data_IF_863664858249
#
_entry.id   IF_863664858249
#
_cell.length_a   1.000
_cell.length_b   1.000
_cell.length_c   1.000
_cell.angle_alpha   90.00
_cell.angle_beta   90.00
_cell.angle_gamma   90.00
#
_symmetry.space_group_name_H-M   'P 1'
#
loop_
_entity.id
_entity.type
_entity.pdbx_description
1 polymer ?
2 non-polymer ?
3 non-polymer ?
4 non-polymer ?
5 water ?
#
# COMPACT_ATOMS: atom_id res chain seq x y z
N UNK A 3 31.49 -15.41 7.43
CA UNK A 3 31.87 -13.97 7.54
C UNK A 3 30.64 -13.11 7.77
N UNK A 5 27.53 -14.77 7.25
CA UNK A 5 26.57 -15.82 7.60
C UNK A 5 26.20 -15.96 9.09
N UNK A 6 26.94 -15.30 9.99
CA UNK A 6 26.57 -15.31 11.42
C UNK A 6 25.87 -14.04 11.92
N UNK A 7 26.04 -12.94 11.19
CA UNK A 7 25.42 -11.65 11.55
C UNK A 7 23.94 -11.62 11.20
N UNK A 8 23.59 -12.19 10.05
CA UNK A 8 22.30 -11.97 9.44
C UNK A 8 21.15 -12.54 10.28
N UNK A 9 20.18 -11.69 10.59
CA UNK A 9 18.94 -12.09 11.25
C UNK A 9 17.75 -12.08 10.29
N UNK A 10 17.75 -11.17 9.31
CA UNK A 10 16.65 -11.04 8.38
C UNK A 10 17.18 -11.08 6.95
N UNK A 11 16.56 -11.90 6.11
CA UNK A 11 16.84 -11.89 4.64
C UNK A 11 15.61 -11.34 3.99
N UNK A 12 15.75 -10.14 3.41
CA UNK A 12 14.67 -9.52 2.66
C UNK A 12 14.88 -9.78 1.18
N UNK A 13 13.79 -10.07 0.49
CA UNK A 13 13.80 -10.25 -0.93
C UNK A 13 12.93 -9.19 -1.58
N UNK A 14 13.47 -8.58 -2.61
CA UNK A 14 12.66 -7.92 -3.62
C UNK A 14 11.73 -8.96 -4.23
N UNK A 15 10.59 -8.57 -4.71
CA UNK A 15 9.69 -9.55 -5.30
C UNK A 15 9.74 -9.51 -6.82
N UNK A 16 9.35 -8.39 -7.39
CA UNK A 16 9.23 -8.26 -8.82
C UNK A 16 10.58 -8.38 -9.54
N UNK A 17 10.67 -9.37 -10.43
CA UNK A 17 11.86 -9.67 -11.21
C UNK A 17 12.99 -10.27 -10.35
N UNK A 18 12.64 -10.72 -9.15
CA UNK A 18 13.54 -11.46 -8.26
C UNK A 18 12.94 -12.84 -7.90
N UNK A 19 11.71 -12.85 -7.42
CA UNK A 19 11.01 -14.06 -7.09
C UNK A 19 10.23 -14.56 -8.33
N UNK A 20 9.75 -13.64 -9.12
CA UNK A 20 8.94 -13.95 -10.30
C UNK A 20 9.11 -12.90 -11.36
N UNK A 21 8.80 -13.26 -12.59
CA UNK A 21 8.89 -12.36 -13.71
C UNK A 21 7.75 -11.31 -13.63
N UNK A 22 8.11 -10.04 -13.73
CA UNK A 22 7.13 -8.96 -13.70
C UNK A 22 7.19 -8.01 -14.88
N UNK A 23 8.40 -7.55 -15.20
CA UNK A 23 8.58 -6.54 -16.22
C UNK A 23 8.04 -6.95 -17.58
N UNK A 24 8.25 -8.21 -18.01
CA UNK A 24 7.70 -8.59 -19.31
C UNK A 24 6.17 -8.37 -19.44
N UNK A 25 5.42 -8.62 -18.38
CA UNK A 25 3.99 -8.47 -18.46
C UNK A 25 3.63 -6.99 -18.48
N UNK A 26 4.34 -6.19 -17.69
CA UNK A 26 4.14 -4.75 -17.68
C UNK A 26 4.46 -4.17 -19.06
N UNK A 27 5.51 -4.67 -19.68
CA UNK A 27 5.90 -4.25 -21.01
C UNK A 27 4.86 -4.57 -22.06
N UNK A 28 4.27 -5.75 -21.99
CA UNK A 28 3.23 -6.14 -22.95
C UNK A 28 1.92 -5.32 -22.80
N UNK A 29 1.55 -5.01 -21.55
CA UNK A 29 0.42 -4.10 -21.29
C UNK A 29 0.72 -2.72 -21.90
N UNK A 30 1.93 -2.20 -21.71
CA UNK A 30 2.27 -0.91 -22.28
C UNK A 30 2.27 -0.92 -23.81
N UNK A 31 2.70 -2.01 -24.43
CA UNK A 31 2.65 -2.16 -25.88
C UNK A 31 1.21 -2.13 -26.37
N UNK A 32 0.34 -2.85 -25.69
CA UNK A 32 -1.05 -2.85 -26.07
C UNK A 32 -1.65 -1.44 -25.90
N UNK A 33 -1.21 -0.72 -24.86
CA UNK A 33 -1.59 0.68 -24.63
C UNK A 33 -1.21 1.58 -25.81
N UNK A 34 0.04 1.47 -26.26
CA UNK A 34 0.50 2.29 -27.38
C UNK A 34 -0.30 1.95 -28.63
N UNK A 35 -0.57 0.66 -28.84
CA UNK A 35 -1.43 0.22 -29.94
C UNK A 35 -2.80 0.86 -29.87
N UNK A 36 -3.33 1.07 -28.67
CA UNK A 36 -4.65 1.71 -28.53
C UNK A 36 -4.59 3.20 -28.84
N UNK A 37 -3.47 3.82 -28.57
CA UNK A 37 -3.35 5.26 -28.75
C UNK A 37 -2.57 5.63 -30.00
N UNK A 38 -2.43 4.67 -30.93
CA UNK A 38 -1.72 4.87 -32.19
C UNK A 38 -2.19 6.09 -33.00
N UNK A 39 -3.50 6.38 -32.99
CA UNK A 39 -3.92 7.62 -33.67
C UNK A 39 -3.31 8.91 -33.12
N UNK A 40 -2.88 8.94 -31.86
CA UNK A 40 -2.41 10.19 -31.25
C UNK A 40 -0.88 10.32 -31.18
N UNK A 41 -0.14 9.30 -31.62
CA UNK A 41 1.32 9.36 -31.63
C UNK A 41 1.97 8.02 -31.83
N UNK A 42 3.29 8.04 -32.02
CA UNK A 42 4.07 6.83 -32.19
C UNK A 42 4.20 6.16 -30.83
N UNK A 43 4.51 4.87 -30.81
CA UNK A 43 4.68 4.17 -29.55
C UNK A 43 5.71 4.90 -28.69
N UNK A 44 6.80 5.35 -29.32
CA UNK A 44 7.81 6.14 -28.64
C UNK A 44 7.18 7.40 -28.01
N UNK A 45 6.33 8.08 -28.77
CA UNK A 45 5.65 9.27 -28.27
C UNK A 45 4.61 8.98 -27.18
N UNK A 46 3.86 7.90 -27.33
CA UNK A 46 2.84 7.56 -26.35
C UNK A 46 3.54 7.22 -25.03
N UNK A 47 4.53 6.33 -25.09
CA UNK A 47 5.39 5.97 -23.95
C UNK A 47 6.04 7.16 -23.23
N UNK A 48 6.54 8.15 -23.97
CA UNK A 48 7.12 9.34 -23.35
C UNK A 48 6.07 10.18 -22.59
N UNK A 49 4.89 10.35 -23.18
CA UNK A 49 3.82 11.08 -22.49
C UNK A 49 3.37 10.35 -21.21
N UNK A 50 3.30 9.02 -21.29
CA UNK A 50 2.91 8.19 -20.16
C UNK A 50 3.93 8.32 -19.04
N UNK A 51 5.23 8.21 -19.39
CA UNK A 51 6.28 8.34 -18.40
C UNK A 51 6.21 9.70 -17.74
N UNK A 52 5.96 10.76 -18.51
CA UNK A 52 5.89 12.09 -17.92
C UNK A 52 4.74 12.22 -16.91
N UNK A 53 3.61 11.59 -17.23
CA UNK A 53 2.44 11.58 -16.35
C UNK A 53 2.78 10.84 -15.05
N UNK A 54 3.39 9.66 -15.17
CA UNK A 54 3.78 8.85 -14.02
C UNK A 54 4.67 9.65 -13.07
N UNK A 56 4.97 13.04 -12.95
CA UNK A 56 4.23 14.16 -12.39
C UNK A 56 3.23 13.71 -11.29
N UNK A 57 2.85 12.43 -11.28
CA UNK A 57 1.87 11.89 -10.32
C UNK A 57 2.52 11.14 -9.14
N UNK A 58 3.85 11.15 -9.09
CA UNK A 58 4.61 10.26 -8.21
C UNK A 58 4.43 10.64 -6.74
N UNK A 59 4.38 11.93 -6.45
CA UNK A 59 4.22 12.38 -5.07
C UNK A 59 2.82 12.18 -4.49
N UNK A 60 1.81 11.97 -5.33
CA UNK A 60 0.48 11.62 -4.81
C UNK A 60 0.00 10.22 -5.15
N UNK A 61 0.41 9.66 -6.29
CA UNK A 61 -0.02 8.32 -6.70
C UNK A 61 1.02 7.25 -6.38
N UNK A 62 2.29 7.66 -6.38
CA UNK A 62 3.40 6.75 -6.11
C UNK A 62 3.56 5.64 -7.15
N UNK A 63 3.87 4.44 -6.68
CA UNK A 63 4.21 3.30 -7.54
C UNK A 63 3.14 2.23 -7.52
N UNK A 64 3.11 1.40 -8.56
CA UNK A 64 2.23 0.24 -8.61
C UNK A 64 1.17 0.26 -9.70
N UNK A 65 0.39 -0.82 -9.76
CA UNK A 65 -0.57 -1.05 -10.85
C UNK A 65 -1.75 -0.08 -10.82
N UNK A 66 -2.20 0.36 -9.63
CA UNK A 66 -3.32 1.33 -9.55
C UNK A 66 -2.89 2.71 -10.07
N UNK A 67 -1.69 3.12 -9.66
CA UNK A 67 -1.11 4.37 -10.09
C UNK A 67 -0.98 4.35 -11.62
N UNK A 68 -0.40 3.28 -12.15
CA UNK A 68 -0.20 3.10 -13.59
C UNK A 68 -1.50 3.22 -14.40
N UNK A 69 -2.54 2.52 -13.93
CA UNK A 69 -3.86 2.60 -14.53
C UNK A 69 -4.36 4.02 -14.61
N UNK A 70 -4.29 4.72 -13.49
CA UNK A 70 -4.74 6.09 -13.44
C UNK A 70 -3.92 7.00 -14.38
N UNK A 71 -2.61 6.77 -14.46
CA UNK A 71 -1.78 7.54 -15.36
C UNK A 71 -2.02 7.20 -16.86
N UNK A 73 -4.94 6.31 -18.00
CA UNK A 73 -6.18 7.01 -18.29
C UNK A 73 -5.92 8.51 -18.51
N UNK A 74 -5.23 9.12 -17.57
CA UNK A 74 -4.95 10.56 -17.67
C UNK A 74 -4.15 10.93 -18.94
N UNK A 75 -3.18 10.11 -19.30
CA UNK A 75 -2.38 10.38 -20.47
C UNK A 75 -3.20 10.25 -21.77
N UNK A 76 -4.09 9.25 -21.82
CA UNK A 76 -5.01 9.03 -22.94
C UNK A 76 -5.91 10.25 -23.15
N UNK A 77 -6.46 10.75 -22.06
CA UNK A 77 -7.30 11.94 -22.08
C UNK A 77 -6.52 13.16 -22.54
N UNK A 78 -5.33 13.37 -21.96
CA UNK A 78 -4.53 14.56 -22.30
C UNK A 78 -4.05 14.52 -23.77
N UNK A 79 -3.44 13.41 -24.17
CA UNK A 79 -2.82 13.34 -25.50
C UNK A 79 -3.86 13.31 -26.64
N UNK A 80 -5.12 12.99 -26.31
CA UNK A 80 -6.18 12.96 -27.31
C UNK A 80 -6.93 14.29 -27.32
N UNK A 81 -6.45 15.22 -26.49
CA UNK A 81 -7.13 16.47 -26.21
C UNK A 81 -8.60 16.27 -25.92
N UNK A 82 -8.93 15.19 -25.20
CA UNK A 82 -10.31 14.88 -24.86
C UNK A 82 -11.11 14.22 -25.97
N UNK A 83 -10.47 13.95 -27.11
CA UNK A 83 -11.15 13.37 -28.27
C UNK A 83 -11.48 11.89 -28.09
N UNK A 84 -10.73 11.21 -27.24
CA UNK A 84 -10.82 9.75 -27.18
C UNK A 84 -12.20 9.24 -26.74
N UNK A 85 -12.60 8.11 -27.32
CA UNK A 85 -13.88 7.48 -27.02
C UNK A 85 -13.82 6.73 -25.69
N UNK A 86 -14.97 6.63 -25.04
CA UNK A 86 -15.09 5.94 -23.76
C UNK A 86 -14.76 4.46 -23.89
N UNK A 87 -15.19 3.83 -24.98
CA UNK A 87 -14.86 2.44 -25.29
C UNK A 87 -13.33 2.20 -25.12
N UNK A 88 -12.50 3.17 -25.52
CA UNK A 88 -11.04 3.00 -25.46
C UNK A 88 -10.57 3.14 -24.03
N UNK A 89 -11.09 4.14 -23.32
CA UNK A 89 -10.81 4.24 -21.88
C UNK A 89 -11.18 2.95 -21.17
N UNK A 90 -12.33 2.36 -21.49
CA UNK A 90 -12.68 1.06 -20.87
C UNK A 90 -11.58 -0.01 -21.14
N UNK A 91 -11.12 -0.10 -22.39
CA UNK A 91 -10.02 -1.02 -22.74
C UNK A 91 -8.76 -0.72 -21.92
N UNK A 92 -8.45 0.57 -21.73
CA UNK A 92 -7.30 0.97 -20.92
C UNK A 92 -7.44 0.55 -19.45
N UNK A 93 -8.61 0.75 -18.88
CA UNK A 93 -8.85 0.34 -17.50
C UNK A 93 -8.67 -1.18 -17.36
N UNK A 94 -9.18 -1.94 -18.32
CA UNK A 94 -9.08 -3.41 -18.27
C UNK A 94 -7.61 -3.85 -18.38
N UNK A 95 -6.83 -3.15 -19.19
CA UNK A 95 -5.38 -3.38 -19.26
C UNK A 95 -4.73 -3.20 -17.91
N UNK A 96 -4.98 -2.07 -17.26
CA UNK A 96 -4.44 -1.85 -15.92
C UNK A 96 -4.87 -2.92 -14.92
N UNK A 97 -6.14 -3.27 -14.96
CA UNK A 97 -6.59 -4.32 -14.08
C UNK A 97 -5.99 -5.69 -14.38
N UNK A 98 -5.56 -5.91 -15.64
CA UNK A 98 -4.93 -7.18 -16.01
C UNK A 98 -3.61 -7.36 -15.28
N UNK A 99 -2.94 -6.26 -14.96
CA UNK A 99 -1.74 -6.32 -14.14
C UNK A 99 -1.98 -6.92 -12.77
N UNK A 100 -3.18 -6.71 -12.22
CA UNK A 100 -3.56 -7.24 -10.90
C UNK A 100 -3.97 -8.72 -10.91
N UNK A 101 -4.07 -9.31 -12.10
CA UNK A 101 -4.38 -10.72 -12.22
C UNK A 101 -3.27 -11.48 -12.96
N UNK A 103 -0.39 -13.75 -14.24
CA UNK A 103 0.14 -15.02 -13.74
C UNK A 103 1.49 -14.83 -13.08
N UNK A 104 1.76 -15.58 -12.01
CA UNK A 104 3.05 -15.49 -11.31
C UNK A 104 3.90 -16.66 -11.80
N UNK A 105 5.00 -16.33 -12.46
CA UNK A 105 5.89 -17.35 -12.97
C UNK A 105 7.21 -17.20 -12.23
N UNK A 106 7.51 -18.18 -11.38
CA UNK A 106 8.67 -18.12 -10.53
C UNK A 106 9.96 -18.17 -11.37
N UNK A 107 10.97 -17.51 -10.87
CA UNK A 107 12.28 -17.46 -11.50
C UNK A 107 13.09 -18.68 -11.06
N UNK A 108 14.16 -19.01 -11.79
CA UNK A 108 14.97 -20.18 -11.45
C UNK A 108 15.50 -20.25 -10.03
N UNK A 109 15.36 -21.42 -9.40
CA UNK A 109 15.90 -21.66 -8.06
C UNK A 109 15.15 -20.97 -6.91
N UNK A 110 14.05 -20.28 -7.19
CA UNK A 110 13.39 -19.47 -6.16
C UNK A 110 12.73 -20.35 -5.13
N UNK A 111 11.88 -21.28 -5.57
CA UNK A 111 11.15 -22.11 -4.62
C UNK A 111 12.14 -22.88 -3.74
N UNK A 112 13.18 -23.47 -4.34
CA UNK A 112 14.12 -24.30 -3.57
C UNK A 112 14.96 -23.49 -2.59
N UNK A 113 15.31 -22.27 -2.95
CA UNK A 113 16.06 -21.41 -2.07
C UNK A 113 15.23 -21.03 -0.84
N UNK A 114 14.01 -20.58 -1.06
CA UNK A 114 13.16 -20.17 0.04
C UNK A 114 12.75 -21.35 0.93
N UNK A 115 12.41 -22.48 0.31
CA UNK A 115 12.07 -23.67 1.10
C UNK A 115 13.24 -24.08 1.94
N UNK A 116 14.44 -24.09 1.38
CA UNK A 116 15.63 -24.47 2.15
C UNK A 116 15.92 -23.50 3.31
N UNK A 117 15.91 -22.21 3.02
CA UNK A 117 16.12 -21.20 4.07
C UNK A 117 15.08 -21.28 5.20
N UNK A 118 13.80 -21.37 4.84
CA UNK A 118 12.74 -21.52 5.85
C UNK A 118 13.03 -22.75 6.71
N UNK A 119 13.40 -23.86 6.06
CA UNK A 119 13.65 -25.10 6.80
C UNK A 119 14.80 -25.00 7.80
N UNK A 120 15.77 -24.09 7.62
CA UNK A 120 16.78 -23.91 8.67
C UNK A 120 16.25 -23.33 9.98
N UNK A 121 15.20 -22.51 9.91
CA UNK A 121 14.59 -21.90 11.09
C UNK A 121 15.40 -20.72 11.63
N UNK A 122 16.45 -20.39 10.91
CA UNK A 122 17.50 -19.51 11.35
C UNK A 122 17.20 -17.99 11.16
N UNK A 123 16.30 -17.65 10.24
CA UNK A 123 16.06 -16.25 9.87
C UNK A 123 14.60 -15.85 9.86
N UNK A 124 14.37 -14.54 9.85
CA UNK A 124 13.08 -14.05 9.42
C UNK A 124 13.30 -13.79 7.92
N UNK A 125 12.36 -14.25 7.10
CA UNK A 125 12.40 -14.01 5.67
C UNK A 125 11.28 -13.05 5.40
N UNK A 126 11.62 -11.94 4.74
CA UNK A 126 10.59 -10.99 4.37
C UNK A 126 10.70 -10.54 2.92
N UNK A 127 9.58 -10.09 2.38
CA UNK A 127 9.56 -9.42 1.10
C UNK A 127 9.60 -7.91 1.38
N UNK A 128 10.44 -7.23 0.61
CA UNK A 128 10.66 -5.80 0.70
C UNK A 128 10.40 -5.26 -0.71
N UNK A 129 9.26 -4.60 -0.89
CA UNK A 129 8.77 -4.23 -2.18
C UNK A 129 8.01 -2.91 -2.17
N UNK A 130 8.12 -2.18 -3.28
CA UNK A 130 7.23 -1.08 -3.54
C UNK A 130 5.92 -1.57 -4.11
N UNK A 131 4.98 -0.65 -4.24
CA UNK A 131 3.73 -0.93 -4.95
C UNK A 131 2.54 -1.03 -4.03
N UNK A 132 1.44 -1.49 -4.60
CA UNK A 132 0.20 -1.56 -3.84
C UNK A 132 0.31 -2.70 -2.89
N UNK A 133 -0.06 -2.47 -1.64
CA UNK A 133 0.00 -3.48 -0.62
C UNK A 133 -0.85 -4.73 -0.89
N UNK A 134 -2.11 -4.54 -1.30
CA UNK A 134 -2.97 -5.69 -1.56
C UNK A 134 -2.46 -6.49 -2.78
N UNK A 135 -2.01 -5.79 -3.79
CA UNK A 135 -1.57 -6.42 -5.00
C UNK A 135 -0.35 -7.29 -4.65
N UNK A 136 0.60 -6.74 -3.89
CA UNK A 136 1.80 -7.49 -3.54
C UNK A 136 1.51 -8.68 -2.63
N UNK A 137 0.52 -8.55 -1.75
CA UNK A 137 0.09 -9.69 -0.96
C UNK A 137 -0.58 -10.75 -1.83
N UNK A 138 -1.41 -10.31 -2.78
CA UNK A 138 -2.10 -11.24 -3.68
C UNK A 138 -1.09 -12.00 -4.53
N UNK A 139 -0.09 -11.28 -5.02
CA UNK A 139 0.97 -11.87 -5.82
C UNK A 139 1.71 -12.97 -5.03
N UNK A 140 2.10 -12.66 -3.80
CA UNK A 140 2.78 -13.63 -2.96
C UNK A 140 1.90 -14.83 -2.72
N UNK A 141 0.62 -14.62 -2.43
CA UNK A 141 -0.29 -15.76 -2.31
C UNK A 141 -0.36 -16.59 -3.56
N UNK A 142 -0.51 -15.99 -4.74
CA UNK A 142 -0.65 -16.76 -5.98
C UNK A 142 0.66 -17.45 -6.32
N UNK A 143 1.76 -17.01 -5.73
CA UNK A 143 3.09 -17.49 -6.09
C UNK A 143 3.39 -18.86 -5.49
N UNK A 144 2.66 -19.22 -4.44
CA UNK A 144 2.94 -20.44 -3.67
C UNK A 144 4.03 -20.29 -2.62
N UNK A 145 4.65 -19.11 -2.53
CA UNK A 145 5.79 -18.85 -1.65
C UNK A 145 5.43 -18.30 -0.30
N UNK A 146 4.15 -17.94 -0.13
CA UNK A 146 3.74 -17.31 1.12
C UNK A 146 4.13 -18.09 2.40
N UNK A 147 4.07 -19.43 2.38
CA UNK A 147 4.51 -20.20 3.57
C UNK A 147 5.96 -19.97 4.02
N UNK A 148 6.81 -19.45 3.15
CA UNK A 148 8.24 -19.29 3.49
C UNK A 148 8.52 -17.90 4.05
N UNK A 149 7.56 -17.00 3.95
CA UNK A 149 7.77 -15.61 4.38
C UNK A 149 7.01 -15.27 5.64
N UNK A 150 7.73 -14.60 6.53
CA UNK A 150 7.21 -14.12 7.79
C UNK A 150 6.42 -12.81 7.68
N UNK A 151 6.61 -12.06 6.60
CA UNK A 151 6.13 -10.70 6.56
C UNK A 151 6.39 -10.09 5.16
N UNK A 152 5.39 -9.42 4.57
CA UNK A 152 5.64 -8.48 3.46
C UNK A 152 5.70 -7.03 3.95
N UNK A 153 6.78 -6.36 3.63
CA UNK A 153 6.96 -4.96 3.93
C UNK A 153 6.81 -4.21 2.63
N UNK A 154 5.69 -3.50 2.49
CA UNK A 154 5.50 -2.64 1.33
C UNK A 154 6.08 -1.25 1.66
N UNK A 156 7.08 2.86 0.32
CA UNK A 156 6.66 3.96 -0.55
C UNK A 156 7.78 4.38 -1.49
N UNK A 157 9.01 4.00 -1.14
CA UNK A 157 10.16 4.16 -2.01
C UNK A 157 11.29 3.23 -1.52
N UNK A 158 12.37 3.14 -2.29
CA UNK A 158 13.50 2.31 -1.90
C UNK A 158 14.73 3.19 -1.82
N UNK A 159 14.71 4.06 -0.81
CA UNK A 159 15.79 4.92 -0.49
C UNK A 159 16.22 4.51 0.90
N UNK A 160 17.37 5.04 1.34
CA UNK A 160 17.86 4.75 2.69
C UNK A 160 16.81 4.99 3.78
N UNK A 161 16.02 6.07 3.62
CA UNK A 161 14.98 6.47 4.58
C UNK A 161 14.01 5.34 4.78
N UNK A 162 13.54 4.73 3.69
CA UNK A 162 12.57 3.67 3.80
C UNK A 162 13.20 2.37 4.30
N UNK A 163 14.47 2.09 3.93
CA UNK A 163 15.16 0.91 4.49
C UNK A 163 15.39 1.04 6.01
N UNK A 164 15.66 2.25 6.50
CA UNK A 164 15.75 2.48 7.96
C UNK A 164 14.45 2.19 8.70
N UNK A 165 13.32 2.61 8.10
CA UNK A 165 11.94 2.26 8.54
C UNK A 165 11.78 0.76 8.67
N UNK A 166 12.19 0.02 7.63
CA UNK A 166 12.12 -1.43 7.65
C UNK A 166 12.94 -2.03 8.77
N UNK A 167 14.18 -1.60 8.90
CA UNK A 167 15.03 -2.04 9.99
C UNK A 167 14.40 -1.75 11.38
N UNK A 168 13.81 -0.56 11.52
CA UNK A 168 13.17 -0.15 12.76
C UNK A 168 11.95 -1.05 13.06
N UNK A 169 11.14 -1.30 12.03
CA UNK A 169 9.97 -2.19 12.15
C UNK A 169 10.44 -3.60 12.51
N UNK A 170 11.50 -4.07 11.85
CA UNK A 170 12.04 -5.40 12.13
C UNK A 170 12.79 -5.48 13.44
N UNK A 171 13.12 -4.32 13.99
CA UNK A 171 13.91 -4.21 15.23
C UNK A 171 15.27 -4.88 15.12
N UNK A 172 16.00 -4.61 14.04
CA UNK A 172 17.36 -5.13 13.89
C UNK A 172 18.32 -4.00 13.44
N UNK A 173 19.62 -4.27 13.50
CA UNK A 173 20.66 -3.33 12.98
C UNK A 173 20.89 -3.53 11.49
N UNK A 174 21.38 -2.47 10.78
CA UNK A 174 21.66 -2.58 9.33
C UNK A 174 22.53 -3.78 9.03
N UNK A 175 23.55 -3.93 9.84
CA UNK A 175 24.46 -5.08 9.83
C UNK A 175 23.79 -6.47 9.87
N UNK A 176 22.55 -6.56 10.34
CA UNK A 176 21.87 -7.84 10.48
C UNK A 176 20.91 -8.12 9.31
N UNK A 177 20.87 -7.20 8.34
CA UNK A 177 20.00 -7.35 7.18
C UNK A 177 20.80 -7.78 5.93
N UNK A 178 20.31 -8.81 5.25
CA UNK A 178 20.74 -9.14 3.90
C UNK A 178 19.57 -8.89 2.96
N UNK A 180 18.18 -9.12 -1.00
CA UNK A 180 18.38 -9.86 -2.22
C UNK A 180 17.46 -9.28 -3.27
N UNK A 181 17.98 -8.88 -4.42
CA UNK A 181 17.14 -8.23 -5.43
C UNK A 181 17.82 -8.03 -6.75
N UNK A 182 17.01 -7.83 -7.80
CA UNK A 182 17.52 -7.66 -9.16
C UNK A 182 17.99 -6.25 -9.47
N UNK A 183 17.58 -5.28 -8.67
CA UNK A 183 17.92 -3.88 -9.00
C UNK A 183 19.03 -3.37 -8.13
N UNK A 184 20.17 -3.13 -8.73
CA UNK A 184 21.30 -2.64 -7.96
C UNK A 184 21.01 -1.27 -7.31
N UNK A 185 20.40 -0.36 -8.07
CA UNK A 185 20.09 1.00 -7.57
C UNK A 185 19.10 0.99 -6.40
N UNK A 186 18.04 0.19 -6.51
CA UNK A 186 16.94 0.23 -5.57
C UNK A 186 17.03 -0.82 -4.47
N UNK A 187 17.45 -2.03 -4.82
CA UNK A 187 17.51 -3.10 -3.85
C UNK A 187 18.83 -3.11 -3.10
N UNK A 188 19.93 -2.83 -3.78
CA UNK A 188 21.22 -3.20 -3.24
C UNK A 188 21.97 -1.97 -2.66
N UNK A 189 22.16 -0.95 -3.46
CA UNK A 189 22.99 0.15 -2.99
C UNK A 189 22.52 0.79 -1.66
N UNK A 190 21.22 1.08 -1.51
CA UNK A 190 20.81 1.71 -0.26
C UNK A 190 21.09 0.86 0.96
N UNK A 191 20.90 -0.44 0.85
CA UNK A 191 21.21 -1.31 1.99
C UNK A 191 22.72 -1.34 2.27
N UNK A 192 23.52 -1.46 1.24
CA UNK A 192 24.98 -1.43 1.43
C UNK A 192 25.38 -0.13 2.14
N UNK A 193 24.81 0.99 1.70
CA UNK A 193 25.18 2.32 2.25
C UNK A 193 24.81 2.49 3.70
N UNK A 194 23.84 1.71 4.18
CA UNK A 194 23.41 1.79 5.58
C UNK A 194 24.24 0.89 6.48
N UNK A 195 25.03 -0.01 5.88
CA UNK A 195 25.79 -0.99 6.66
C UNK A 195 25.31 -2.40 6.45
N UNK A 196 24.32 -2.63 5.58
CA UNK A 196 23.80 -4.00 5.38
C UNK A 196 24.54 -4.79 4.31
N UNK A 197 24.08 -6.03 4.08
CA UNK A 197 24.62 -6.90 3.04
C UNK A 197 23.64 -7.02 1.89
N UNK A 198 24.18 -7.33 0.70
CA UNK A 198 23.38 -7.46 -0.52
C UNK A 198 23.75 -8.65 -1.40
N UNK A 199 22.75 -9.24 -2.02
CA UNK A 199 23.00 -10.19 -3.10
C UNK A 199 22.27 -9.70 -4.33
N UNK A 200 23.02 -9.32 -5.36
CA UNK A 200 22.47 -8.80 -6.58
C UNK A 200 22.23 -9.99 -7.52
N UNK A 201 20.99 -10.17 -7.93
CA UNK A 201 20.63 -11.20 -8.90
C UNK A 201 19.95 -10.59 -10.12
N UNK A 202 20.75 -10.31 -11.16
CA UNK A 202 20.22 -9.60 -12.32
C UNK A 202 19.10 -10.35 -13.00
N UNK A 203 18.07 -9.60 -13.41
CA UNK A 203 16.95 -10.17 -14.17
C UNK A 203 17.28 -10.12 -15.67
N UNK A 204 17.25 -11.26 -16.37
CA UNK A 204 17.71 -11.35 -17.77
C UNK A 204 16.61 -11.53 -18.81
N UNK A 205 15.39 -11.77 -18.37
CA UNK A 205 14.33 -12.13 -19.30
C UNK A 205 14.05 -11.11 -20.45
N UNK A 207 16.18 -9.59 -22.50
CA UNK A 207 17.12 -9.61 -23.63
C UNK A 207 17.46 -8.19 -24.07
N UNK A 208 17.69 -7.31 -23.09
CA UNK A 208 18.00 -5.92 -23.36
C UNK A 208 19.37 -5.81 -23.97
N UNK A 209 19.53 -4.80 -24.82
CA UNK A 209 20.72 -4.76 -25.67
C UNK A 209 21.98 -4.63 -24.80
N UNK A 210 22.41 -5.81 -24.36
CA UNK A 210 23.66 -6.14 -23.65
C UNK A 210 23.41 -7.15 -22.52
N UNK A 214 26.56 -1.21 -11.61
CA UNK A 214 27.03 -2.05 -10.51
C UNK A 214 28.52 -1.86 -10.27
N UNK A 215 28.96 -2.30 -9.10
CA UNK A 215 30.39 -2.32 -8.76
C UNK A 215 30.62 -3.47 -7.81
N UNK A 216 31.87 -3.68 -7.40
CA UNK A 216 32.17 -4.66 -6.36
C UNK A 216 32.20 -3.95 -5.03
N UNK A 217 31.73 -4.62 -4.01
CA UNK A 217 31.63 -4.04 -2.69
C UNK A 217 31.87 -5.16 -1.69
N UNK A 218 32.46 -4.78 -0.57
CA UNK A 218 32.83 -5.68 0.51
C UNK A 218 31.67 -6.55 0.99
N UNK A 219 30.49 -5.97 1.14
CA UNK A 219 29.32 -6.73 1.66
C UNK A 219 28.33 -7.12 0.56
N UNK A 220 28.79 -7.15 -0.69
CA UNK A 220 27.98 -7.50 -1.86
C UNK A 220 28.45 -8.81 -2.48
N UNK A 221 27.49 -9.69 -2.83
CA UNK A 221 27.79 -10.79 -3.76
C UNK A 221 26.87 -10.68 -4.96
N UNK A 222 27.42 -10.89 -6.14
CA UNK A 222 26.59 -10.93 -7.32
C UNK A 222 26.46 -12.38 -7.75
N UNK A 223 25.23 -12.85 -7.99
CA UNK A 223 25.01 -14.26 -8.37
C UNK A 223 24.18 -14.34 -9.66
N UNK A 224 24.15 -15.50 -10.31
CA UNK A 224 23.33 -15.69 -11.52
C UNK A 224 21.97 -16.28 -11.26
N UNK A 225 21.87 -17.08 -10.21
CA UNK A 225 20.67 -17.86 -9.93
C UNK A 225 20.46 -17.78 -8.44
N UNK A 226 19.21 -17.62 -8.00
CA UNK A 226 18.93 -17.39 -6.59
C UNK A 226 19.47 -18.44 -5.60
N UNK A 227 19.46 -19.71 -5.99
CA UNK A 227 19.93 -20.78 -5.09
C UNK A 227 21.44 -20.73 -4.86
N UNK A 228 22.16 -19.95 -5.67
CA UNK A 228 23.54 -19.60 -5.38
C UNK A 228 23.67 -19.01 -3.97
N UNK A 229 22.63 -18.33 -3.50
CA UNK A 229 22.58 -17.78 -2.13
C UNK A 229 22.91 -18.86 -1.05
N UNK A 230 22.39 -20.06 -1.25
CA UNK A 230 22.48 -21.15 -0.27
C UNK A 230 23.93 -21.43 0.16
N UNK A 231 24.88 -21.40 -0.76
CA UNK A 231 26.28 -21.63 -0.43
C UNK A 231 27.03 -20.40 0.12
N UNK A 232 26.45 -19.20 -0.02
CA UNK A 232 27.04 -18.02 0.59
C UNK A 232 26.76 -18.03 2.07
N UNK A 233 25.71 -18.76 2.43
CA UNK A 233 25.20 -18.79 3.78
C UNK A 233 25.51 -20.10 4.50
N UNK A 234 26.23 -21.01 3.83
CA UNK A 234 26.63 -22.30 4.38
C UNK A 234 28.13 -22.33 4.54
N UNK B 5 -1.84 0.06 33.14
CA UNK B 5 -0.52 0.14 33.75
C UNK B 5 0.15 -1.23 33.58
N UNK B 6 1.27 -1.27 32.89
CA UNK B 6 2.00 -2.54 32.66
C UNK B 6 1.18 -3.74 32.08
N UNK B 7 0.06 -3.48 31.39
CA UNK B 7 -0.43 -4.42 30.37
C UNK B 7 -0.19 -3.83 28.97
N UNK B 8 -0.72 -2.63 28.74
CA UNK B 8 -0.62 -2.00 27.40
C UNK B 8 0.79 -1.56 27.08
N UNK B 9 1.34 -2.00 25.95
CA UNK B 9 2.62 -1.55 25.41
C UNK B 9 2.52 -0.68 24.17
N UNK B 10 1.44 -0.88 23.42
CA UNK B 10 1.25 -0.21 22.15
C UNK B 10 -0.13 0.42 22.17
N UNK B 11 -0.21 1.70 21.80
CA UNK B 11 -1.50 2.34 21.51
C UNK B 11 -1.50 2.62 20.03
N UNK B 12 -2.42 1.97 19.35
CA UNK B 12 -2.60 2.08 17.92
C UNK B 12 -3.78 3.00 17.71
N UNK B 13 -3.66 3.90 16.74
CA UNK B 13 -4.71 4.81 16.38
C UNK B 13 -5.14 4.63 14.93
N UNK B 14 -6.45 4.45 14.71
CA UNK B 14 -7.02 4.69 13.39
C UNK B 14 -6.76 6.17 13.00
N UNK B 15 -6.68 6.43 11.71
CA UNK B 15 -6.41 7.76 11.23
C UNK B 15 -7.67 8.51 10.82
N UNK B 16 -8.32 8.02 9.76
CA UNK B 16 -9.46 8.71 9.16
C UNK B 16 -10.68 8.71 10.08
N UNK B 17 -11.16 9.92 10.38
CA UNK B 17 -12.25 10.19 11.31
C UNK B 17 -11.93 9.91 12.78
N UNK B 18 -10.65 9.70 13.09
CA UNK B 18 -10.14 9.56 14.45
C UNK B 18 -9.11 10.69 14.74
N UNK B 19 -8.07 10.78 13.91
CA UNK B 19 -7.06 11.82 14.10
C UNK B 19 -7.50 13.07 13.35
N UNK B 20 -8.14 12.87 12.22
CA UNK B 20 -8.57 14.00 11.40
C UNK B 20 -9.85 13.67 10.66
N UNK B 21 -10.56 14.68 10.19
CA UNK B 21 -11.79 14.46 9.46
C UNK B 21 -11.47 13.92 8.07
N UNK B 22 -12.25 12.93 7.63
CA UNK B 22 -12.07 12.31 6.30
C UNK B 22 -13.38 12.06 5.57
N UNK B 23 -14.34 11.46 6.25
CA UNK B 23 -15.59 11.04 5.63
C UNK B 23 -16.41 12.20 4.98
N UNK B 24 -16.44 13.39 5.60
CA UNK B 24 -17.12 14.52 4.98
C UNK B 24 -16.53 14.90 3.62
N UNK B 25 -15.20 14.93 3.51
CA UNK B 25 -14.54 15.21 2.24
C UNK B 25 -14.91 14.14 1.20
N UNK B 26 -14.81 12.87 1.57
CA UNK B 26 -15.19 11.78 0.68
C UNK B 26 -16.65 11.90 0.23
N UNK B 27 -17.55 12.22 1.16
CA UNK B 27 -18.98 12.24 0.83
C UNK B 27 -19.28 13.39 -0.12
N UNK B 28 -18.59 14.52 0.03
CA UNK B 28 -18.72 15.63 -0.91
C UNK B 28 -18.22 15.26 -2.32
N UNK B 29 -17.11 14.54 -2.39
CA UNK B 29 -16.64 13.98 -3.66
C UNK B 29 -17.71 13.04 -4.27
N UNK B 30 -18.28 12.14 -3.49
CA UNK B 30 -19.30 11.24 -3.99
C UNK B 30 -20.53 11.99 -4.51
N UNK B 31 -20.88 13.09 -3.84
CA UNK B 31 -22.00 13.91 -4.24
C UNK B 31 -21.73 14.53 -5.61
N UNK B 32 -20.56 15.14 -5.78
CA UNK B 32 -20.13 15.71 -7.05
C UNK B 32 -20.06 14.67 -8.17
N UNK B 33 -19.58 13.48 -7.86
CA UNK B 33 -19.61 12.36 -8.81
C UNK B 33 -21.04 12.06 -9.25
N UNK B 34 -21.96 11.90 -8.29
CA UNK B 34 -23.31 11.54 -8.67
C UNK B 34 -23.98 12.65 -9.49
N UNK B 35 -23.61 13.90 -9.24
CA UNK B 35 -24.08 15.00 -10.06
C UNK B 35 -23.66 14.86 -11.50
N UNK B 36 -22.46 14.32 -11.75
CA UNK B 36 -21.99 14.11 -13.13
C UNK B 36 -22.74 13.01 -13.88
N UNK B 37 -23.34 12.07 -13.16
CA UNK B 37 -24.01 10.94 -13.79
C UNK B 37 -25.54 11.03 -13.67
N UNK B 38 -26.02 12.25 -13.51
CA UNK B 38 -27.46 12.58 -13.44
C UNK B 38 -28.35 11.95 -14.50
N UNK B 39 -27.91 11.93 -15.78
CA UNK B 39 -28.76 11.30 -16.81
C UNK B 39 -29.09 9.83 -16.56
N UNK B 40 -28.32 9.17 -15.69
CA UNK B 40 -28.37 7.72 -15.53
C UNK B 40 -29.01 7.24 -14.23
N UNK B 41 -29.51 8.16 -13.41
CA UNK B 41 -30.11 7.76 -12.13
C UNK B 41 -30.10 8.83 -11.08
N UNK B 42 -30.86 8.59 -10.02
CA UNK B 42 -30.86 9.41 -8.83
C UNK B 42 -29.52 9.22 -8.14
N UNK B 43 -29.22 10.12 -7.22
CA UNK B 43 -27.96 10.04 -6.50
C UNK B 43 -27.87 8.70 -5.76
N UNK B 44 -28.95 8.31 -5.09
CA UNK B 44 -29.00 7.00 -4.43
C UNK B 44 -28.66 5.84 -5.39
N UNK B 45 -29.22 5.90 -6.60
CA UNK B 45 -29.01 4.86 -7.60
C UNK B 45 -27.54 4.84 -8.06
N UNK B 46 -26.96 6.03 -8.26
CA UNK B 46 -25.59 6.10 -8.74
C UNK B 46 -24.67 5.59 -7.64
N UNK B 47 -24.93 5.99 -6.40
CA UNK B 47 -24.17 5.50 -5.25
C UNK B 47 -24.26 3.96 -5.04
N UNK B 48 -25.42 3.37 -5.33
CA UNK B 48 -25.61 1.92 -5.24
C UNK B 48 -24.79 1.24 -6.33
N UNK B 49 -24.78 1.79 -7.54
CA UNK B 49 -24.01 1.20 -8.62
C UNK B 49 -22.51 1.29 -8.35
N UNK B 50 -22.07 2.43 -7.81
CA UNK B 50 -20.67 2.62 -7.48
C UNK B 50 -20.23 1.63 -6.38
N UNK B 51 -21.08 1.48 -5.37
CA UNK B 51 -20.77 0.54 -4.29
C UNK B 51 -20.67 -0.90 -4.80
N UNK B 52 -21.57 -1.29 -5.69
CA UNK B 52 -21.51 -2.61 -6.36
C UNK B 52 -20.15 -2.82 -7.06
N UNK B 53 -19.69 -1.79 -7.77
CA UNK B 53 -18.41 -1.87 -8.47
C UNK B 53 -17.21 -2.01 -7.51
N UNK B 54 -17.22 -1.17 -6.48
CA UNK B 54 -16.24 -1.24 -5.38
C UNK B 54 -16.16 -2.64 -4.77
N UNK B 56 -17.33 -5.52 -6.22
CA UNK B 56 -16.84 -6.43 -7.23
C UNK B 56 -15.30 -6.30 -7.43
N UNK B 57 -14.75 -5.11 -7.16
CA UNK B 57 -13.31 -4.89 -7.33
C UNK B 57 -12.51 -5.13 -6.03
N UNK B 58 -13.20 -5.50 -4.95
CA UNK B 58 -12.58 -5.45 -3.66
C UNK B 58 -11.33 -6.38 -3.59
N UNK B 59 -11.43 -7.58 -4.12
CA UNK B 59 -10.35 -8.58 -4.02
C UNK B 59 -9.11 -8.19 -4.82
N UNK B 60 -9.20 -7.28 -5.80
CA UNK B 60 -7.98 -6.84 -6.54
C UNK B 60 -7.56 -5.42 -6.30
N UNK B 61 -8.52 -4.53 -6.05
CA UNK B 61 -8.23 -3.14 -5.82
C UNK B 61 -8.17 -2.76 -4.34
N UNK B 62 -8.90 -3.48 -3.48
CA UNK B 62 -8.89 -3.19 -2.04
C UNK B 62 -9.50 -1.83 -1.69
N UNK B 63 -8.89 -1.14 -0.73
CA UNK B 63 -9.43 0.10 -0.15
C UNK B 63 -8.57 1.26 -0.55
N UNK B 64 -9.09 2.48 -0.42
CA UNK B 64 -8.30 3.68 -0.64
C UNK B 64 -8.77 4.50 -1.85
N UNK B 65 -8.17 5.67 -1.97
CA UNK B 65 -8.53 6.69 -2.95
C UNK B 65 -8.27 6.27 -4.39
N UNK B 66 -7.16 5.56 -4.64
CA UNK B 66 -6.84 5.02 -5.97
C UNK B 66 -7.86 3.96 -6.39
N UNK B 67 -8.17 3.03 -5.48
CA UNK B 67 -9.23 2.07 -5.72
C UNK B 67 -10.55 2.81 -6.01
N UNK B 68 -10.91 3.80 -5.19
CA UNK B 68 -12.15 4.53 -5.34
C UNK B 68 -12.25 5.20 -6.71
N UNK B 69 -11.15 5.83 -7.12
CA UNK B 69 -11.07 6.49 -8.41
C UNK B 69 -11.30 5.54 -9.57
N UNK B 70 -10.62 4.38 -9.54
CA UNK B 70 -10.81 3.38 -10.58
C UNK B 70 -12.27 2.89 -10.63
N UNK B 71 -12.89 2.61 -9.47
CA UNK B 71 -14.29 2.17 -9.46
C UNK B 71 -15.24 3.27 -9.95
N UNK B 73 -14.50 5.46 -12.26
CA UNK B 73 -14.35 5.50 -13.72
C UNK B 73 -15.10 4.34 -14.32
N UNK B 74 -14.90 3.15 -13.76
CA UNK B 74 -15.58 1.96 -14.22
C UNK B 74 -17.09 2.07 -14.16
N UNK B 75 -17.62 2.59 -13.05
CA UNK B 75 -19.03 2.68 -12.89
C UNK B 75 -19.62 3.67 -13.92
N UNK B 76 -18.90 4.78 -14.17
CA UNK B 76 -19.29 5.76 -15.19
C UNK B 76 -19.33 5.11 -16.56
N UNK B 77 -18.30 4.34 -16.89
CA UNK B 77 -18.26 3.64 -18.17
C UNK B 77 -19.39 2.64 -18.30
N UNK B 78 -19.64 1.92 -17.22
CA UNK B 78 -20.68 0.91 -17.20
C UNK B 78 -22.10 1.46 -17.35
N UNK B 79 -22.43 2.44 -16.51
CA UNK B 79 -23.79 2.94 -16.43
C UNK B 79 -24.16 3.74 -17.70
N UNK B 80 -23.15 4.23 -18.41
CA UNK B 80 -23.34 4.96 -19.66
C UNK B 80 -23.27 4.04 -20.90
N UNK B 81 -23.14 2.73 -20.68
CA UNK B 81 -22.84 1.79 -21.75
C UNK B 81 -21.67 2.22 -22.60
N UNK B 82 -20.62 2.72 -21.97
CA UNK B 82 -19.39 3.08 -22.67
C UNK B 82 -19.49 4.25 -23.61
N UNK B 83 -20.51 5.10 -23.42
CA UNK B 83 -20.74 6.24 -24.29
C UNK B 83 -20.48 7.58 -23.61
N UNK B 84 -20.22 7.55 -22.31
CA UNK B 84 -19.98 8.78 -21.57
C UNK B 84 -18.84 9.61 -22.19
N UNK B 85 -18.99 10.93 -22.08
CA UNK B 85 -18.01 11.85 -22.65
C UNK B 85 -16.69 11.70 -21.91
N UNK B 86 -15.60 11.78 -22.68
CA UNK B 86 -14.26 11.65 -22.14
C UNK B 86 -14.05 12.75 -21.09
N UNK B 87 -14.59 13.94 -21.32
CA UNK B 87 -14.46 15.01 -20.33
C UNK B 87 -15.07 14.74 -18.95
N UNK B 88 -16.14 13.93 -18.90
CA UNK B 88 -16.70 13.50 -17.61
C UNK B 88 -15.69 12.56 -16.93
N UNK B 89 -15.03 11.71 -17.71
CA UNK B 89 -13.97 10.85 -17.17
C UNK B 89 -12.81 11.70 -16.59
N UNK B 90 -12.45 12.78 -17.28
CA UNK B 90 -11.38 13.67 -16.81
C UNK B 90 -11.80 14.30 -15.48
N UNK B 91 -13.05 14.73 -15.40
CA UNK B 91 -13.54 15.26 -14.14
C UNK B 91 -13.50 14.21 -13.01
N UNK B 92 -13.85 12.97 -13.33
CA UNK B 92 -13.95 11.92 -12.32
C UNK B 92 -12.57 11.63 -11.73
N UNK B 93 -11.56 11.58 -12.60
CA UNK B 93 -10.16 11.37 -12.21
C UNK B 93 -9.66 12.54 -11.38
N UNK B 94 -10.02 13.76 -11.74
CA UNK B 94 -9.71 14.93 -10.91
C UNK B 94 -10.35 14.84 -9.51
N UNK B 95 -11.59 14.35 -9.42
CA UNK B 95 -12.24 14.16 -8.13
C UNK B 95 -11.48 13.18 -7.25
N UNK B 96 -11.05 12.07 -7.84
CA UNK B 96 -10.30 11.06 -7.12
C UNK B 96 -9.01 11.62 -6.59
N UNK B 97 -8.32 12.37 -7.42
CA UNK B 97 -7.06 13.00 -7.01
C UNK B 97 -7.22 14.06 -5.94
N UNK B 98 -8.35 14.76 -5.93
CA UNK B 98 -8.65 15.67 -4.82
C UNK B 98 -8.58 14.95 -3.47
N UNK B 99 -9.04 13.70 -3.43
CA UNK B 99 -9.02 12.90 -2.21
C UNK B 99 -7.58 12.73 -1.71
N UNK B 100 -6.64 12.60 -2.63
CA UNK B 100 -5.20 12.52 -2.32
C UNK B 100 -4.53 13.83 -1.90
N UNK B 101 -5.20 14.97 -1.99
CA UNK B 101 -4.61 16.21 -1.51
C UNK B 101 -5.49 16.91 -0.47
N UNK B 103 -7.23 18.62 2.55
CA UNK B 103 -6.53 19.26 3.65
C UNK B 103 -6.82 18.51 4.95
N UNK B 104 -5.86 18.48 5.85
CA UNK B 104 -6.00 17.71 7.08
C UNK B 104 -6.45 18.61 8.20
N UNK B 105 -7.63 18.32 8.73
CA UNK B 105 -8.22 19.08 9.83
C UNK B 105 -8.29 18.15 11.06
N UNK B 106 -7.42 18.37 12.04
CA UNK B 106 -7.37 17.49 13.20
C UNK B 106 -8.65 17.55 14.00
N UNK B 107 -9.03 16.43 14.61
CA UNK B 107 -10.22 16.42 15.44
C UNK B 107 -9.86 16.95 16.85
N UNK B 108 -10.88 17.34 17.63
CA UNK B 108 -10.66 17.93 18.97
C UNK B 108 -9.83 17.07 19.86
N UNK B 109 -8.86 17.68 20.51
CA UNK B 109 -8.00 17.01 21.47
C UNK B 109 -6.90 16.12 20.95
N UNK B 110 -6.84 15.90 19.63
CA UNK B 110 -5.89 14.95 19.06
C UNK B 110 -4.43 15.33 19.28
N UNK B 111 -4.08 16.56 18.91
CA UNK B 111 -2.72 17.02 19.07
C UNK B 111 -2.28 16.94 20.54
N UNK B 112 -3.12 17.40 21.46
CA UNK B 112 -2.72 17.45 22.89
C UNK B 112 -2.56 16.04 23.46
N UNK B 113 -3.41 15.11 23.03
CA UNK B 113 -3.34 13.73 23.46
C UNK B 113 -2.05 13.04 23.02
N UNK B 114 -1.76 13.10 21.74
CA UNK B 114 -0.56 12.44 21.21
C UNK B 114 0.72 13.04 21.83
N UNK B 115 0.78 14.37 21.96
CA UNK B 115 1.92 15.05 22.63
C UNK B 115 2.09 14.56 24.05
N UNK B 116 1.00 14.49 24.78
CA UNK B 116 1.06 14.04 26.16
C UNK B 116 1.52 12.60 26.27
N UNK B 117 0.99 11.74 25.41
CA UNK B 117 1.37 10.33 25.39
C UNK B 117 2.84 10.17 25.01
N UNK B 118 3.26 10.91 24.00
CA UNK B 118 4.68 10.90 23.57
C UNK B 118 5.59 11.26 24.75
N UNK B 119 5.24 12.34 25.44
CA UNK B 119 6.05 12.85 26.57
C UNK B 119 6.11 11.90 27.74
N UNK B 120 5.12 11.02 27.92
CA UNK B 120 5.23 9.97 28.96
C UNK B 120 6.34 9.01 28.67
N UNK B 121 6.56 8.76 27.39
CA UNK B 121 7.56 7.76 26.99
C UNK B 121 7.18 6.33 27.39
N UNK B 122 5.92 6.12 27.74
CA UNK B 122 5.46 4.83 28.27
C UNK B 122 4.99 3.86 27.20
N UNK B 123 4.42 4.40 26.12
CA UNK B 123 3.78 3.60 25.12
C UNK B 123 4.42 3.75 23.78
N UNK B 124 4.41 2.66 22.98
CA UNK B 124 4.72 2.80 21.58
C UNK B 124 3.43 3.24 20.92
N UNK B 125 3.51 4.24 20.05
CA UNK B 125 2.34 4.83 19.40
C UNK B 125 2.43 4.60 17.92
N UNK B 126 1.40 3.98 17.35
CA UNK B 126 1.36 3.72 15.93
C UNK B 126 0.02 4.11 15.33
N UNK B 127 0.03 4.35 14.01
CA UNK B 127 -1.17 4.52 13.21
C UNK B 127 -1.50 3.18 12.60
N UNK B 128 -2.75 2.76 12.72
CA UNK B 128 -3.24 1.51 12.14
C UNK B 128 -4.39 1.82 11.17
N UNK B 129 -4.09 1.73 9.87
CA UNK B 129 -5.01 2.24 8.86
C UNK B 129 -5.04 1.37 7.61
N UNK B 130 -6.19 1.30 6.97
CA UNK B 130 -6.30 0.77 5.63
C UNK B 130 -5.90 1.88 4.65
N UNK B 131 -5.79 1.53 3.39
CA UNK B 131 -5.72 2.51 2.37
C UNK B 131 -4.42 2.45 1.64
N UNK B 132 -4.22 3.45 0.79
CA UNK B 132 -3.00 3.56 0.03
C UNK B 132 -1.87 3.99 0.95
N UNK B 133 -0.75 3.25 0.95
CA UNK B 133 0.38 3.57 1.82
C UNK B 133 0.95 4.98 1.67
N UNK B 134 1.22 5.41 0.43
CA UNK B 134 1.73 6.76 0.21
C UNK B 134 0.74 7.85 0.68
N UNK B 135 -0.53 7.67 0.38
CA UNK B 135 -1.57 8.59 0.78
C UNK B 135 -1.60 8.74 2.28
N UNK B 136 -1.66 7.62 3.00
CA UNK B 136 -1.66 7.65 4.46
C UNK B 136 -0.39 8.26 5.03
N UNK B 137 0.74 7.89 4.47
CA UNK B 137 2.00 8.52 4.87
C UNK B 137 1.96 10.01 4.70
N UNK B 138 1.44 10.48 3.56
CA UNK B 138 1.40 11.93 3.24
C UNK B 138 0.41 12.66 4.16
N UNK B 139 -0.75 12.07 4.38
CA UNK B 139 -1.71 12.65 5.31
C UNK B 139 -1.09 12.86 6.71
N UNK B 140 -0.36 11.85 7.20
CA UNK B 140 0.28 11.98 8.51
C UNK B 140 1.29 13.12 8.51
N UNK B 141 2.11 13.20 7.48
CA UNK B 141 3.13 14.24 7.41
C UNK B 141 2.50 15.59 7.44
N UNK B 142 1.46 15.82 6.64
CA UNK B 142 0.88 17.15 6.63
C UNK B 142 -0.08 17.44 7.83
N UNK B 143 -0.45 16.40 8.60
CA UNK B 143 -1.18 16.59 9.85
C UNK B 143 -0.35 17.30 10.92
N UNK B 144 0.97 17.22 10.80
CA UNK B 144 1.91 17.71 11.80
C UNK B 144 2.13 16.71 12.93
N UNK B 145 1.43 15.57 12.92
CA UNK B 145 1.54 14.59 14.02
C UNK B 145 2.67 13.58 13.91
N UNK B 146 3.43 13.54 12.82
CA UNK B 146 4.47 12.53 12.65
C UNK B 146 5.48 12.37 13.80
N UNK B 147 5.88 13.47 14.48
CA UNK B 147 6.85 13.32 15.57
C UNK B 147 6.40 12.47 16.75
N UNK B 148 5.09 12.33 16.92
CA UNK B 148 4.52 11.60 18.03
C UNK B 148 4.42 10.09 17.76
N UNK B 149 4.52 9.70 16.50
CA UNK B 149 4.24 8.32 16.10
C UNK B 149 5.50 7.53 15.78
N UNK B 150 5.58 6.32 16.32
CA UNK B 150 6.70 5.47 15.97
C UNK B 150 6.65 5.07 14.50
N UNK B 151 5.52 4.55 14.02
CA UNK B 151 5.34 4.47 12.57
C UNK B 151 3.87 4.19 12.22
N UNK B 152 3.64 4.07 10.92
CA UNK B 152 2.36 3.79 10.35
C UNK B 152 2.34 2.35 9.89
N UNK B 153 1.33 1.61 10.30
CA UNK B 153 1.05 0.29 9.79
C UNK B 153 -0.11 0.40 8.87
N UNK B 154 0.15 0.26 7.56
CA UNK B 154 -0.94 0.26 6.58
C UNK B 154 -1.39 -1.20 6.42
N UNK B 156 -4.17 -4.26 4.72
CA UNK B 156 -4.99 -4.52 3.54
C UNK B 156 -6.46 -4.70 3.92
N UNK B 157 -6.73 -4.92 5.19
CA UNK B 157 -8.09 -4.98 5.72
C UNK B 157 -7.95 -4.85 7.24
N UNK B 158 -9.07 -4.76 7.93
CA UNK B 158 -9.12 -4.67 9.39
C UNK B 158 -9.99 -5.81 9.91
N UNK B 159 -9.55 -7.04 9.72
CA UNK B 159 -10.18 -8.23 10.27
C UNK B 159 -9.19 -8.76 11.30
N UNK B 160 -9.59 -9.76 12.07
CA UNK B 160 -8.69 -10.35 13.04
C UNK B 160 -7.37 -10.81 12.42
N UNK B 161 -7.41 -11.45 11.25
CA UNK B 161 -6.21 -11.84 10.53
C UNK B 161 -5.18 -10.70 10.40
N UNK B 162 -5.60 -9.53 9.94
CA UNK B 162 -4.67 -8.42 9.79
C UNK B 162 -4.23 -7.84 11.11
N UNK B 163 -5.10 -7.83 12.13
CA UNK B 163 -4.67 -7.37 13.46
C UNK B 163 -3.66 -8.35 14.06
N UNK B 164 -3.86 -9.64 13.84
CA UNK B 164 -2.87 -10.66 14.30
C UNK B 164 -1.49 -10.39 13.63
N UNK B 165 -1.52 -10.01 12.36
CA UNK B 165 -0.28 -9.69 11.62
C UNK B 165 0.38 -8.47 12.22
N UNK B 166 -0.43 -7.46 12.53
CA UNK B 166 0.04 -6.27 13.22
C UNK B 166 0.67 -6.61 14.55
N UNK B 167 0.00 -7.42 15.38
CA UNK B 167 0.54 -7.82 16.68
C UNK B 167 1.86 -8.54 16.55
N UNK B 168 1.96 -9.40 15.55
CA UNK B 168 3.18 -10.15 15.31
C UNK B 168 4.36 -9.21 14.94
N UNK B 169 4.07 -8.29 14.04
CA UNK B 169 5.07 -7.29 13.58
C UNK B 169 5.56 -6.46 14.77
N UNK B 170 4.64 -6.12 15.67
CA UNK B 170 4.98 -5.36 16.87
C UNK B 170 5.55 -6.22 17.97
N UNK B 171 5.58 -7.53 17.77
CA UNK B 171 6.13 -8.43 18.80
C UNK B 171 5.41 -8.36 20.14
N UNK B 172 4.08 -8.27 20.10
CA UNK B 172 3.30 -8.29 21.33
C UNK B 172 2.12 -9.25 21.22
N UNK B 173 1.51 -9.54 22.37
CA UNK B 173 0.27 -10.30 22.43
C UNK B 173 -0.89 -9.33 22.37
N UNK B 174 -2.08 -9.85 22.02
CA UNK B 174 -3.27 -9.01 21.95
C UNK B 174 -3.56 -8.17 23.18
N UNK B 175 -3.29 -8.70 24.39
CA UNK B 175 -3.66 -7.99 25.62
C UNK B 175 -2.75 -6.81 25.89
N UNK B 176 -1.72 -6.65 25.08
CA UNK B 176 -0.80 -5.52 25.18
C UNK B 176 -1.11 -4.39 24.17
N UNK B 177 -2.18 -4.56 23.42
CA UNK B 177 -2.62 -3.58 22.40
C UNK B 177 -3.89 -2.85 22.85
N UNK B 178 -3.82 -1.52 22.77
CA UNK B 178 -4.99 -0.66 22.88
C UNK B 178 -5.18 -0.01 21.52
N UNK B 180 -7.47 2.61 19.28
CA UNK B 180 -8.33 3.78 19.38
C UNK B 180 -8.89 4.11 17.97
N UNK B 181 -10.21 4.13 17.83
CA UNK B 181 -10.75 4.49 16.54
C UNK B 181 -12.22 4.76 16.54
N UNK B 182 -12.71 5.25 15.41
CA UNK B 182 -14.08 5.65 15.30
C UNK B 182 -15.06 4.56 14.87
N UNK B 183 -14.56 3.49 14.26
CA UNK B 183 -15.39 2.42 13.73
C UNK B 183 -15.44 1.22 14.66
N UNK B 184 -16.63 0.96 15.20
CA UNK B 184 -16.79 -0.20 16.05
C UNK B 184 -16.49 -1.53 15.29
N UNK B 185 -17.02 -1.63 14.10
CA UNK B 185 -16.88 -2.80 13.23
C UNK B 185 -15.43 -3.08 12.85
N UNK B 186 -14.70 -2.05 12.44
CA UNK B 186 -13.33 -2.23 11.93
C UNK B 186 -12.20 -1.97 12.93
N UNK B 187 -12.36 -0.99 13.84
CA UNK B 187 -11.31 -0.66 14.78
C UNK B 187 -11.46 -1.38 16.09
N UNK B 188 -12.69 -1.71 16.49
CA UNK B 188 -12.88 -2.15 17.84
C UNK B 188 -13.16 -3.67 17.93
N UNK B 189 -14.24 -4.12 17.30
CA UNK B 189 -14.69 -5.53 17.39
C UNK B 189 -13.57 -6.56 17.19
N UNK B 190 -12.79 -6.40 16.12
CA UNK B 190 -11.78 -7.43 15.83
C UNK B 190 -10.70 -7.51 16.89
N UNK B 191 -10.31 -6.34 17.41
CA UNK B 191 -9.32 -6.24 18.49
C UNK B 191 -9.84 -6.83 19.82
N UNK B 192 -11.09 -6.51 20.17
CA UNK B 192 -11.68 -7.14 21.37
C UNK B 192 -11.75 -8.67 21.21
N UNK B 193 -12.19 -9.10 20.06
CA UNK B 193 -12.31 -10.54 19.79
C UNK B 193 -10.98 -11.27 20.03
N UNK B 194 -9.88 -10.63 19.67
CA UNK B 194 -8.55 -11.24 19.84
C UNK B 194 -8.00 -11.22 21.24
N UNK B 195 -8.53 -10.35 22.11
CA UNK B 195 -7.97 -10.24 23.44
C UNK B 195 -7.47 -8.85 23.80
N UNK B 196 -7.61 -7.89 22.89
CA UNK B 196 -7.09 -6.57 23.13
C UNK B 196 -8.10 -5.62 23.72
N UNK B 197 -7.68 -4.37 23.85
CA UNK B 197 -8.44 -3.28 24.45
C UNK B 197 -8.80 -2.27 23.36
N UNK B 198 -9.96 -1.63 23.51
CA UNK B 198 -10.44 -0.64 22.58
C UNK B 198 -10.94 0.62 23.24
N UNK B 199 -10.69 1.75 22.59
CA UNK B 199 -11.38 3.01 22.89
C UNK B 199 -12.09 3.46 21.60
N UNK B 200 -13.41 3.49 21.67
CA UNK B 200 -14.31 3.88 20.57
C UNK B 200 -14.65 5.35 20.72
N UNK B 201 -14.28 6.12 19.71
CA UNK B 201 -14.55 7.53 19.64
C UNK B 201 -15.40 7.74 18.39
N UNK B 202 -16.73 7.69 18.56
CA UNK B 202 -17.60 7.81 17.37
C UNK B 202 -17.43 9.16 16.65
N UNK B 203 -17.51 9.14 15.32
CA UNK B 203 -17.38 10.33 14.50
C UNK B 203 -18.78 10.74 14.05
N UNK B 204 -19.20 11.95 14.36
CA UNK B 204 -20.60 12.36 14.15
C UNK B 204 -20.75 13.22 12.90
N UNK B 213 -24.07 -0.37 14.91
CA UNK B 213 -24.68 -0.91 16.15
C UNK B 213 -23.55 -1.51 17.02
N UNK B 214 -23.56 -1.23 18.32
CA UNK B 214 -22.47 -1.59 19.20
C UNK B 214 -22.93 -2.37 20.45
N UNK B 215 -21.97 -2.88 21.18
CA UNK B 215 -22.22 -3.46 22.49
C UNK B 215 -21.10 -3.04 23.45
N UNK B 216 -21.42 -3.01 24.73
CA UNK B 216 -20.44 -2.73 25.78
C UNK B 216 -19.58 -3.97 26.00
N UNK B 217 -18.39 -3.78 26.55
CA UNK B 217 -17.47 -4.90 26.78
C UNK B 217 -16.46 -4.49 27.84
N UNK B 218 -16.01 -5.43 28.66
CA UNK B 218 -15.09 -5.07 29.74
C UNK B 218 -13.78 -4.45 29.27
N UNK B 219 -13.32 -4.82 28.08
CA UNK B 219 -12.11 -4.23 27.50
C UNK B 219 -12.37 -3.07 26.52
N UNK B 220 -13.54 -2.45 26.64
CA UNK B 220 -13.93 -1.36 25.78
C UNK B 220 -14.39 -0.16 26.58
N UNK B 221 -13.92 1.00 26.15
CA UNK B 221 -14.48 2.27 26.57
C UNK B 221 -14.84 3.11 25.36
N UNK B 222 -15.94 3.83 25.48
CA UNK B 222 -16.37 4.80 24.52
C UNK B 222 -16.19 6.17 25.13
N UNK B 223 -15.57 7.08 24.39
CA UNK B 223 -15.43 8.47 24.79
C UNK B 223 -15.86 9.40 23.67
N UNK B 224 -16.10 10.64 24.03
CA UNK B 224 -16.61 11.65 23.13
C UNK B 224 -15.51 12.27 22.32
N UNK B 225 -14.37 12.57 22.95
CA UNK B 225 -13.23 13.14 22.24
C UNK B 225 -11.93 12.54 22.72
N UNK B 226 -10.93 12.61 21.86
CA UNK B 226 -9.75 11.82 22.03
C UNK B 226 -9.00 12.13 23.30
N UNK B 227 -8.98 13.39 23.72
CA UNK B 227 -8.30 13.74 24.96
C UNK B 227 -8.84 13.09 26.23
N UNK B 228 -10.08 12.61 26.17
CA UNK B 228 -10.69 11.86 27.28
C UNK B 228 -9.96 10.55 27.47
N UNK B 229 -9.22 10.09 26.46
CA UNK B 229 -8.37 8.92 26.57
C UNK B 229 -7.40 9.04 27.74
N UNK B 230 -6.88 10.23 27.97
CA UNK B 230 -5.82 10.43 28.97
C UNK B 230 -6.24 10.06 30.40
N UNK B 231 -7.47 10.37 30.78
CA UNK B 231 -7.96 9.96 32.10
C UNK B 231 -8.16 8.45 32.19
N UNK B 232 -8.44 7.77 31.06
CA UNK B 232 -8.66 6.32 31.07
C UNK B 232 -7.36 5.55 31.33
N UNK B 233 -6.24 6.19 31.03
CA UNK B 233 -4.94 5.58 31.18
C UNK B 233 -4.40 5.70 32.59
N UNK B 234 -4.98 6.61 33.38
CA UNK B 234 -4.48 6.91 34.71
C UNK B 234 -5.24 6.15 35.78
#
# INVERSE_FOLDING_TARGET
SNAXKELIKVIAFDADDTLWSNEPFFQEVEKQYTDLLKPYGTSKEISAALFQTEXNNLQILGYGAKAFTISXVETALQISNGKIAADIIRQIVDLGKSLLKXPIELLPGVKETLKTLKETGKYKLVVATKGDLLDQENKLERSGLSPYFDHIEVXSDKTEKEYLRLLSILQIAPSELLXVGNSFKSDIQPVLSLGGYGVHIPFEVXWKHEVTETFAHERLKQVKRLDDLLSLLG
SNAXKELIKVIAFDADDTLWSNEPFFQEVEKQYTDLLKPYGTSKEISAALFQTEXNNLQILGYGAKAFTISXVETALQISNGKIAADIIRQIVDLGKSLLKXPIELLPGVKETLKTLKETGKYKLVVATKGDLLDQENKLERSGLSPYFDHIEVXSDKTEKEYLRLLSILQIAPSELLXVGNSFKSDIQPVLSLGGYGVHIPFEVXWKHEVTETFAHERLKQVKRLDDLLSLLG
#
